data_IF_405282203693
#
_entry.id   IF_405282203693
#
_cell.length_a   1.000
_cell.length_b   1.000
_cell.length_c   1.000
_cell.angle_alpha   90.00
_cell.angle_beta   90.00
_cell.angle_gamma   90.00
#
_symmetry.space_group_name_H-M   'P 1'
#
loop_
_entity.id
_entity.type
_entity.pdbx_description
1 polymer ?
#
# COMPACT_ATOMS: atom_id res chain seq x y z
N UNK A 1 -10.35 34.73 -4.39
CA UNK A 1 -9.47 34.52 -5.71
C UNK A 1 -8.09 34.01 -4.60
N UNK A 2 -8.07 32.91 -5.54
CA UNK A 2 -6.98 32.01 -4.76
C UNK A 2 -5.78 32.42 -5.01
N UNK A 3 -4.51 32.69 -4.50
CA UNK A 3 -3.42 33.80 -4.36
C UNK A 3 -2.40 33.46 -5.40
N UNK A 4 -1.75 33.29 -5.79
CA UNK A 4 -0.43 33.51 -7.25
C UNK A 4 0.60 32.45 -6.82
N UNK A 5 0.65 32.36 -5.21
CA UNK A 5 1.51 31.43 -4.75
C UNK A 5 0.87 29.81 -4.65
N UNK A 6 -0.28 29.67 -4.59
CA UNK A 6 -1.45 29.12 -4.65
C UNK A 6 -1.27 28.44 -6.21
N UNK A 7 -1.42 28.95 -6.75
CA UNK A 7 -1.85 28.95 -8.61
C UNK A 7 -0.37 28.16 -8.91
N UNK A 8 0.41 28.21 -8.63
CA UNK A 8 1.96 28.37 -8.85
C UNK A 8 2.21 26.70 -8.35
N UNK A 9 1.57 26.38 -7.26
CA UNK A 9 1.53 25.14 -6.46
C UNK A 9 0.57 23.68 -8.30
N UNK A 10 -0.48 24.33 -8.41
CA UNK A 10 -1.16 23.36 -9.29
C UNK A 10 -0.54 23.41 -10.64
N UNK A 11 -0.10 24.84 -10.91
CA UNK A 11 0.88 24.42 -12.29
C UNK A 11 2.06 23.64 -12.07
N UNK A 12 2.80 23.12 -11.15
CA UNK A 12 3.49 22.39 -10.85
C UNK A 12 2.83 20.94 -11.03
N UNK A 13 1.70 20.96 -10.05
CA UNK A 13 1.21 19.04 -9.54
C UNK A 13 0.96 18.75 -11.38
N UNK A 14 0.07 19.69 -12.37
CA UNK A 14 -0.04 18.80 -13.42
C UNK A 14 0.94 18.90 -14.72
N UNK A 15 2.11 19.73 -14.44
CA UNK A 15 3.63 19.36 -14.94
C UNK A 15 4.12 17.91 -14.39
N UNK A 16 3.64 17.76 -13.62
CA UNK A 16 4.63 16.03 -12.70
C UNK A 16 3.01 15.40 -12.98
N UNK A 17 2.28 15.49 -12.86
CA UNK A 17 1.15 14.37 -13.39
C UNK A 17 1.14 13.35 -14.57
N UNK A 18 1.16 15.15 -15.94
CA UNK A 18 1.44 14.32 -17.17
C UNK A 18 2.57 14.77 -17.99
N UNK A 19 3.50 14.68 -17.18
CA UNK A 19 4.67 15.02 -17.89
C UNK A 19 5.41 16.44 -18.42
N UNK A 20 4.61 17.43 -18.32
CA UNK A 20 4.01 18.89 -19.14
C UNK A 20 3.68 18.35 -20.29
N UNK A 21 2.98 17.94 -20.62
CA UNK A 21 2.13 18.09 -21.63
C UNK A 21 0.71 18.76 -22.14
N UNK A 22 0.20 19.11 -20.83
CA UNK A 22 -1.04 20.12 -20.71
C UNK A 22 -0.64 21.44 -20.95
N UNK A 23 -0.96 21.98 -22.25
CA UNK A 23 -1.13 22.92 -23.42
C UNK A 23 -1.50 24.13 -22.04
N UNK A 24 -1.26 25.49 -22.49
CA UNK A 24 -1.83 26.85 -21.93
C UNK A 24 -1.29 26.53 -19.72
N UNK A 25 -0.96 25.48 -19.68
CA UNK A 25 -0.78 25.56 -17.84
C UNK A 25 0.48 26.32 -17.30
N UNK A 26 -0.44 27.60 -17.14
CA UNK A 26 0.18 28.93 -16.21
C UNK A 26 -0.71 29.38 -15.16
N UNK A 27 0.13 30.16 -13.97
CA UNK A 27 -0.27 30.71 -13.35
C UNK A 27 -2.07 31.61 -13.63
N UNK A 28 -1.38 32.33 -14.84
CA UNK A 28 -3.11 33.21 -15.13
C UNK A 28 -4.17 32.32 -15.42
N UNK A 29 -3.60 30.77 -16.23
CA UNK A 29 -4.97 30.35 -15.78
C UNK A 29 -5.29 29.16 -15.57
N UNK A 30 -4.87 29.31 -14.15
CA UNK A 30 -5.70 28.16 -13.11
C UNK A 30 -6.80 29.32 -12.81
N UNK A 31 -7.72 28.24 -13.29
CA UNK A 31 -9.21 29.39 -13.11
C UNK A 31 -10.01 28.05 -11.55
N UNK A 32 -11.23 28.68 -11.34
CA UNK A 32 -11.91 28.09 -10.08
C UNK A 32 -12.16 26.44 -10.95
N UNK A 33 -12.01 26.20 -11.66
CA UNK A 33 -13.03 25.21 -12.69
C UNK A 33 -11.43 24.40 -12.94
N UNK A 34 -10.12 24.50 -13.15
CA UNK A 34 -9.29 23.94 -13.08
C UNK A 34 -8.67 23.11 -11.67
N UNK A 35 -8.87 24.77 -10.71
CA UNK A 35 -8.99 24.27 -9.47
C UNK A 35 -9.79 22.98 -8.82
N UNK A 36 -10.63 22.89 -8.89
CA UNK A 36 -11.95 22.30 -8.60
C UNK A 36 -11.69 20.54 -9.29
N UNK A 37 -11.35 20.74 -10.36
CA UNK A 37 -10.97 19.31 -11.46
C UNK A 37 -9.43 18.48 -10.74
N UNK A 38 -8.75 19.50 -10.46
CA UNK A 38 -7.34 18.95 -9.97
C UNK A 38 -7.74 18.36 -8.26
N UNK A 39 -8.64 19.21 -7.90
CA UNK A 39 -8.95 18.70 -6.09
C UNK A 39 -9.57 17.50 -5.88
N UNK A 40 -10.98 17.24 -7.15
CA UNK A 40 -10.77 15.81 -7.67
C UNK A 40 -9.78 14.70 -7.94
N UNK A 41 -9.06 15.16 -8.82
CA UNK A 41 -7.75 14.08 -9.00
C UNK A 41 -6.76 13.74 -8.57
N UNK A 42 -6.58 14.62 -7.63
CA UNK A 42 -5.80 14.39 -5.80
C UNK A 42 -6.74 13.61 -5.01
N UNK A 43 -7.92 14.13 -4.81
CA UNK A 43 -8.86 13.29 -4.41
C UNK A 43 -9.36 11.70 -4.38
N UNK A 44 -9.07 11.18 -5.79
CA UNK A 44 -8.95 9.94 -6.04
C UNK A 44 -7.32 9.68 -5.81
N UNK A 45 -6.34 10.02 -6.27
CA UNK A 45 -5.26 9.81 -6.35
C UNK A 45 -5.01 9.28 -4.17
N UNK A 46 -5.56 10.40 -3.42
CA UNK A 46 -5.57 10.12 -2.30
C UNK A 46 -6.00 9.24 -1.98
N UNK A 47 -7.70 8.70 -2.30
CA UNK A 47 -8.70 8.05 -2.33
C UNK A 47 -7.55 6.22 -2.30
N UNK A 48 -6.80 6.33 -3.73
CA UNK A 48 -6.28 5.31 -4.08
C UNK A 48 -5.13 4.60 -3.31
N UNK A 49 -4.23 5.90 -2.71
CA UNK A 49 -3.52 5.93 -2.18
C UNK A 49 -3.09 5.90 -0.59
N UNK A 50 -4.79 5.76 0.22
CA UNK A 50 -5.23 5.59 1.38
C UNK A 50 -5.58 3.84 1.55
N UNK A 51 -5.37 3.32 0.31
CA UNK A 51 -5.66 2.20 0.24
C UNK A 51 -3.91 1.46 0.50
N UNK A 52 -3.34 2.39 0.25
CA UNK A 52 -1.52 2.01 0.01
C UNK A 52 -1.37 2.23 1.29
N UNK A 53 -1.74 2.99 2.30
CA UNK A 53 -1.66 3.40 3.49
C UNK A 53 -1.96 2.66 4.74
N UNK A 54 -3.16 1.83 4.04
CA UNK A 54 -3.16 0.60 5.02
C UNK A 54 -2.17 -0.13 5.29
N UNK A 55 -2.13 -0.41 3.74
CA UNK A 55 -0.63 -1.45 3.58
C UNK A 55 0.78 -0.94 3.97
N UNK A 56 0.95 0.21 3.78
CA UNK A 56 2.25 0.85 4.51
C UNK A 56 2.08 1.14 5.89
N UNK A 57 0.87 1.19 7.11
CA UNK A 57 1.12 1.50 8.54
C UNK A 57 1.25 -0.04 8.43
N UNK A 58 0.71 -1.06 8.10
CA UNK A 58 0.75 -2.68 8.50
C UNK A 58 2.25 -3.07 7.76
N UNK A 59 2.98 -2.53 6.65
CA UNK A 59 4.43 -2.96 6.18
C UNK A 59 5.25 -2.42 7.25
N UNK A 60 4.73 -1.13 8.16
CA UNK A 60 5.53 -1.09 9.24
C UNK A 60 5.33 -1.85 10.57
N UNK A 61 4.45 -2.08 10.56
CA UNK A 61 4.07 -3.33 11.45
C UNK A 61 4.66 -5.05 11.24
N UNK A 62 4.74 -5.13 9.84
CA UNK A 62 5.29 -6.78 9.66
C UNK A 62 6.22 -6.57 9.52
N UNK A 63 7.32 -5.38 8.96
CA UNK A 63 8.47 -5.38 8.85
C UNK A 63 9.47 -4.25 10.51
N UNK A 64 8.65 -4.75 11.42
CA UNK A 64 9.26 -3.79 12.49
C UNK A 64 9.96 -4.64 13.47
N UNK A 65 11.24 -4.96 13.39
CA UNK A 65 11.80 -6.05 14.21
C UNK A 65 11.50 -5.75 15.40
N UNK A 66 10.78 -5.28 16.18
CA UNK A 66 10.58 -5.09 17.89
C UNK A 66 9.27 -6.03 18.34
N UNK A 67 9.02 -6.98 17.24
CA UNK A 67 7.75 -7.84 17.61
C UNK A 67 8.79 -8.97 17.78
N UNK A 68 8.27 -9.68 19.09
CA UNK A 68 8.90 -11.01 19.39
C UNK A 68 8.69 -12.07 19.26
N UNK A 69 7.39 -12.11 18.10
CA UNK A 69 7.05 -13.36 17.40
C UNK A 69 5.45 -12.81 16.29
N UNK A 70 5.48 -14.03 15.35
CA UNK A 70 4.32 -13.86 14.08
C UNK A 70 3.10 -13.26 14.82
N UNK A 71 2.82 -14.24 16.13
CA UNK A 71 1.46 -14.29 16.61
C UNK A 71 1.17 -12.86 17.35
N UNK A 72 2.50 -12.18 17.98
CA UNK A 72 2.51 -10.53 18.00
C UNK A 72 1.98 -10.03 16.81
N UNK A 73 2.67 -9.84 15.77
CA UNK A 73 2.44 -9.38 14.41
C UNK A 73 0.81 -9.46 13.94
N UNK A 74 0.69 -10.64 13.76
CA UNK A 74 -0.70 -10.53 13.70
C UNK A 74 -1.62 -10.27 14.55
N UNK A 75 -2.03 -10.08 15.42
CA UNK A 75 -3.01 -9.34 16.71
C UNK A 75 -2.93 -7.79 16.28
N UNK A 76 -1.47 -7.35 16.18
CA UNK A 76 -1.49 -6.05 15.83
C UNK A 76 -1.83 -5.42 14.63
N UNK A 77 -2.15 -6.22 13.93
CA UNK A 77 -2.61 -6.22 12.21
C UNK A 77 -4.02 -6.16 12.32
N UNK A 78 -4.09 -7.17 13.07
CA UNK A 78 -5.94 -7.52 13.20
C UNK A 78 -6.70 -5.93 14.29
N UNK A 79 -5.95 -5.94 15.22
CA UNK A 79 -6.22 -4.84 16.22
C UNK A 79 -6.50 -3.06 15.41
N UNK A 80 -5.49 -3.09 14.99
CA UNK A 80 -5.19 -1.73 14.06
C UNK A 80 -5.94 -1.31 13.01
N UNK A 81 -6.33 -2.78 11.87
CA UNK A 81 -6.67 -1.90 10.42
C UNK A 81 -7.65 -3.04 9.77
N UNK A 82 -8.30 -3.92 10.77
CA UNK A 82 -9.25 -5.08 10.51
C UNK A 82 -8.99 -5.51 8.71
N UNK A 83 -7.67 -6.08 9.09
CA UNK A 83 -6.44 -6.33 7.39
C UNK A 83 -6.21 -7.83 8.20
N UNK A 84 -6.50 -8.92 7.02
CA UNK A 84 -6.33 -10.44 7.62
C UNK A 84 -4.47 -10.40 6.61
N UNK A 85 -3.84 -10.96 7.84
CA UNK A 85 -2.66 -11.79 7.63
C UNK A 85 -2.49 -12.64 6.72
N UNK A 86 -3.32 -13.23 5.52
CA UNK A 86 -4.01 -13.60 4.60
C UNK A 86 -3.48 -12.37 3.06
N UNK A 87 -4.41 -11.33 3.37
CA UNK A 87 -4.27 -10.29 2.12
C UNK A 87 -2.85 -9.62 2.27
N UNK A 88 -1.87 -9.59 3.18
CA UNK A 88 -0.61 -9.29 3.00
C UNK A 88 0.65 -10.85 2.32
N UNK A 89 0.17 -11.93 2.61
CA UNK A 89 0.93 -12.82 2.09
C UNK A 89 0.58 -13.04 0.56
N UNK A 90 -0.96 -12.59 0.19
CA UNK A 90 -0.92 -12.58 -1.26
C UNK A 90 -0.62 -11.34 -1.85
N UNK A 91 -0.20 -10.47 -1.32
CA UNK A 91 0.93 -9.06 -2.05
C UNK A 91 2.14 -9.48 -1.97
N UNK A 92 2.58 -10.40 -1.12
CA UNK A 92 3.81 -10.83 -1.66
C UNK A 92 4.33 -11.78 -2.45
N UNK A 93 3.58 -12.75 -2.35
CA UNK A 93 3.03 -13.87 -3.54
C UNK A 93 2.43 -12.84 -5.25
N UNK A 94 2.36 -11.89 -4.94
CA UNK A 94 1.71 -11.39 -6.16
C UNK A 94 3.35 -10.12 -6.68
N UNK A 95 3.81 -10.02 -6.43
CA UNK A 95 5.15 -9.48 -6.12
C UNK A 95 6.34 -10.18 -6.17
N UNK A 96 6.92 -9.70 -7.97
CA UNK A 96 8.05 -10.81 -8.76
C UNK A 96 9.27 -10.85 -7.85
N UNK A 97 9.55 -9.70 -7.15
CA UNK A 97 10.84 -9.76 -6.07
C UNK A 97 10.91 -11.08 -5.08
N UNK A 98 9.22 -10.64 -4.11
CA UNK A 98 9.14 -11.17 -3.45
C UNK A 98 8.61 -12.95 -3.43
N UNK A 99 7.97 -13.13 -4.30
CA UNK A 99 6.89 -14.26 -5.11
C UNK A 99 7.91 -15.74 -4.73
N UNK A 100 9.63 -15.30 -5.27
CA UNK A 100 10.82 -16.18 -5.28
C UNK A 100 10.90 -16.72 -3.59
N UNK A 101 11.06 -15.77 -2.74
CA UNK A 101 11.45 -15.90 -1.29
C UNK A 101 10.10 -17.06 -0.58
N UNK A 102 8.78 -16.48 -0.85
CA UNK A 102 7.69 -17.38 -0.69
C UNK A 102 7.76 -18.33 -0.84
N UNK A 103 7.73 -18.78 -1.76
CA UNK A 103 7.50 -19.94 -2.65
C UNK A 103 8.44 -20.97 -2.08
N UNK A 104 9.66 -20.55 -2.28
CA UNK A 104 11.11 -21.14 -1.68
C UNK A 104 10.54 -21.55 -0.23
N UNK A 105 9.89 -21.18 1.24
CA UNK A 105 9.68 -21.19 2.21
C UNK A 105 8.51 -21.95 2.12
N UNK A 106 7.46 -21.39 1.83
CA UNK A 106 6.19 -22.48 1.43
C UNK A 106 6.62 -24.17 1.30
N UNK A 107 7.45 -24.27 0.42
CA UNK A 107 7.49 -25.35 0.02
C UNK A 107 8.86 -26.13 0.94
N UNK A 108 9.62 -25.27 0.96
CA UNK A 108 10.78 -26.38 2.31
C UNK A 108 10.34 -26.65 3.60
N UNK A 109 8.47 -25.94 3.74
CA UNK A 109 7.72 -26.64 5.27
C UNK A 109 7.41 -27.47 5.09
N UNK A 110 6.17 -26.99 3.83
CA UNK A 110 5.05 -27.89 3.63
C UNK A 110 5.07 -29.31 4.23
N UNK A 111 6.18 -30.07 4.03
CA UNK A 111 5.64 -31.40 4.53
C UNK A 111 5.83 -31.29 6.35
N UNK A 112 7.21 -30.89 7.04
CA UNK A 112 7.34 -30.95 8.18
C UNK A 112 5.72 -30.46 8.81
N UNK A 113 5.16 -29.05 8.58
CA UNK A 113 3.45 -28.60 8.38
C UNK A 113 2.63 -29.48 8.69
N UNK A 114 2.62 -30.75 7.95
CA UNK A 114 1.93 -31.69 7.39
C UNK A 114 1.92 -32.55 8.54
N UNK A 115 2.98 -33.00 8.57
CA UNK A 115 3.29 -33.99 9.79
C UNK A 115 2.86 -33.91 10.83
N UNK A 116 3.24 -32.22 11.51
CA UNK A 116 2.99 -31.74 12.97
C UNK A 116 0.99 -31.60 13.21
N UNK A 117 0.32 -31.28 11.98
CA UNK A 117 -0.86 -31.59 11.60
C UNK A 117 -1.66 -33.27 11.96
N UNK A 118 -0.76 -33.93 11.23
CA UNK A 118 -1.24 -35.60 11.73
C UNK A 118 -0.98 -36.19 13.17
N UNK A 119 0.38 -35.75 13.64
CA UNK A 119 0.65 -35.84 15.13
C UNK A 119 -0.41 -34.87 16.15
N UNK A 120 -0.78 -33.45 16.15
CA UNK A 120 -1.61 -32.71 16.88
C UNK A 120 -3.17 -33.90 16.82
N UNK A 121 -3.73 -34.44 15.53
CA UNK A 121 -4.80 -34.88 14.95
C UNK A 121 -4.60 -36.40 15.53
N UNK A 122 -4.19 -37.14 16.29
CA UNK A 122 -3.82 -38.71 16.33
C UNK A 122 -3.44 -39.33 15.62
N UNK A 123 -3.35 -39.16 14.40
CA UNK A 123 -2.83 -40.25 13.38
C UNK A 123 -1.58 -40.69 13.22
N UNK A 124 -0.47 -40.14 13.87
CA UNK A 124 1.07 -40.64 14.59
C UNK A 124 1.13 -41.13 16.23
#
# INVERSE_FOLDING_TARGET
MISNQLKSEYVMIINTLWGGSQQCNSIENISDDVIRLEDEVLTKIRNGSTTMIGVHAVFEIFYNKNYSSWAKVIKVALDTVDAHASDWIAVLCGNRQYSAVVNSAAVGYKSPVQIAFYEAAGFM
#
